data_IF_502731014461
#
_entry.id   IF_502731014461
#
_cell.length_a   1.000
_cell.length_b   1.000
_cell.length_c   1.000
_cell.angle_alpha   90.00
_cell.angle_beta   90.00
_cell.angle_gamma   90.00
#
_symmetry.space_group_name_H-M   'P 1'
#
loop_
_entity.id
_entity.type
_entity.pdbx_description
1 polymer ?
#
# COMPACT_ATOMS: atom_id res chain seq x y z
N UNK A 1 -55.74 15.54 5.08
CA UNK A 1 -54.43 15.47 5.36
C UNK A 1 -54.23 16.79 4.08
N UNK A 2 -53.97 17.57 4.55
CA UNK A 2 -52.85 18.80 3.96
C UNK A 2 -51.19 18.40 3.97
N UNK A 3 -50.90 18.65 2.72
CA UNK A 3 -49.62 18.36 1.71
C UNK A 3 -48.96 19.81 2.06
N UNK A 4 -47.77 20.27 2.74
CA UNK A 4 -47.29 21.73 2.66
C UNK A 4 -46.10 20.75 1.77
N UNK A 5 -45.06 21.71 1.25
CA UNK A 5 -43.56 21.30 0.64
C UNK A 5 -42.99 23.03 0.76
N UNK A 6 -41.92 22.43 1.08
CA UNK A 6 -40.61 23.02 1.46
C UNK A 6 -39.08 22.67 0.68
N UNK A 7 -38.58 23.88 0.59
CA UNK A 7 -37.29 23.24 0.06
C UNK A 7 -35.90 22.69 1.08
N UNK A 8 -35.10 21.61 0.86
CA UNK A 8 -34.99 21.40 1.93
C UNK A 8 -33.69 22.03 2.09
N UNK A 9 -33.39 22.66 3.59
CA UNK A 9 -32.03 23.42 4.06
C UNK A 9 -30.70 22.49 3.44
N UNK A 10 -29.55 23.59 3.01
CA UNK A 10 -28.27 23.16 2.37
C UNK A 10 -27.23 22.23 3.73
N UNK A 11 -27.73 22.52 5.07
CA UNK A 11 -27.57 21.71 6.32
C UNK A 11 -27.47 20.02 6.10
N UNK A 12 -28.61 19.81 5.98
CA UNK A 12 -29.22 18.34 5.42
C UNK A 12 -27.90 17.59 4.18
N UNK A 13 -27.51 18.23 3.75
CA UNK A 13 -26.58 17.55 2.72
C UNK A 13 -24.84 17.11 3.11
N UNK A 14 -24.85 17.55 4.78
CA UNK A 14 -24.07 17.14 5.67
C UNK A 14 -24.72 15.97 6.62
N UNK A 15 -25.54 15.17 6.08
CA UNK A 15 -26.11 14.33 6.94
C UNK A 15 -25.43 12.89 6.03
N UNK A 16 -24.33 12.34 7.54
CA UNK A 16 -24.12 11.14 7.09
C UNK A 16 -24.97 10.10 6.68
N UNK A 17 -24.58 8.91 5.97
CA UNK A 17 -25.21 7.50 6.33
C UNK A 17 -25.31 6.58 7.38
N UNK A 18 -24.01 7.09 8.46
CA UNK A 18 -23.91 6.01 9.66
C UNK A 18 -25.09 7.01 10.84
N UNK A 19 -24.85 8.52 10.87
CA UNK A 19 -26.10 9.02 11.65
C UNK A 19 -27.46 8.45 11.47
N UNK A 20 -27.88 8.74 9.92
CA UNK A 20 -29.32 8.26 9.51
C UNK A 20 -29.30 6.68 10.24
N UNK A 21 -28.55 5.99 9.36
CA UNK A 21 -28.63 4.18 10.65
C UNK A 21 -28.61 4.64 12.13
N UNK A 22 -28.01 5.38 12.70
CA UNK A 22 -27.73 5.15 13.89
C UNK A 22 -29.31 5.77 14.37
N UNK A 23 -29.80 6.75 14.56
CA UNK A 23 -31.31 6.84 14.70
C UNK A 23 -32.04 6.49 14.10
N UNK A 24 -31.78 5.93 13.57
CA UNK A 24 -33.03 4.71 12.79
C UNK A 24 -33.32 3.55 13.73
N UNK A 25 -32.09 3.00 13.95
CA UNK A 25 -32.04 1.97 14.80
C UNK A 25 -32.60 2.54 16.26
N UNK A 26 -31.75 3.26 17.29
CA UNK A 26 -31.43 3.36 18.49
C UNK A 26 -32.83 4.20 18.94
N UNK A 27 -33.81 4.45 18.23
CA UNK A 27 -35.44 5.08 18.43
C UNK A 27 -35.86 4.67 18.86
N UNK A 28 -36.20 4.68 20.23
CA UNK A 28 -37.48 3.59 20.80
C UNK A 28 -38.63 4.38 20.89
N UNK A 29 -39.77 2.98 20.75
CA UNK A 29 -41.33 3.56 20.43
C UNK A 29 -41.84 4.22 21.97
N UNK A 30 -42.16 4.80 22.14
CA UNK A 30 -43.01 5.27 23.35
C UNK A 30 -44.36 4.29 23.43
N UNK A 31 -45.03 4.71 24.48
CA UNK A 31 -45.92 3.45 25.16
C UNK A 31 -47.57 3.41 24.07
N UNK A 32 -47.26 4.44 23.15
CA UNK A 32 -48.15 4.36 22.18
C UNK A 32 -47.96 3.95 20.91
N UNK A 33 -46.43 3.11 20.88
CA UNK A 33 -46.01 2.81 19.63
C UNK A 33 -45.41 3.55 18.78
N UNK A 34 -44.99 4.84 18.95
CA UNK A 34 -44.56 6.07 18.09
C UNK A 34 -42.98 6.18 18.52
N UNK A 35 -42.56 6.43 17.37
CA UNK A 35 -41.06 7.13 16.92
C UNK A 35 -40.87 8.38 17.40
N UNK A 36 -42.06 9.04 17.08
CA UNK A 36 -41.47 10.48 16.89
C UNK A 36 -40.90 11.15 17.97
N UNK A 37 -41.34 10.80 19.41
CA UNK A 37 -41.11 11.57 20.45
C UNK A 37 -39.29 11.30 20.87
N UNK A 38 -38.92 10.53 20.67
CA UNK A 38 -37.41 10.10 21.33
C UNK A 38 -37.05 10.76 19.99
N UNK A 39 -37.37 10.42 18.69
CA UNK A 39 -36.84 11.14 17.13
C UNK A 39 -36.48 12.75 17.39
N UNK A 40 -37.72 13.58 18.08
CA UNK A 40 -37.26 14.92 18.41
C UNK A 40 -36.50 15.13 19.20
N UNK A 41 -36.59 14.08 20.26
CA UNK A 41 -35.44 14.60 21.33
C UNK A 41 -33.78 14.78 20.87
N UNK A 42 -33.91 13.89 20.34
CA UNK A 42 -32.55 13.91 19.54
C UNK A 42 -32.19 14.82 18.03
N UNK A 43 -33.04 15.44 17.33
CA UNK A 43 -32.97 15.91 16.64
C UNK A 43 -32.35 17.22 16.97
N UNK A 44 -31.85 18.28 17.75
CA UNK A 44 -30.99 18.78 18.27
C UNK A 44 -29.55 18.58 18.16
N UNK A 45 -29.61 17.64 19.02
CA UNK A 45 -27.83 16.62 18.61
C UNK A 45 -27.77 16.22 17.21
N UNK A 46 -28.52 15.82 16.26
CA UNK A 46 -28.55 15.68 15.08
C UNK A 46 -27.79 16.71 14.40
N UNK A 47 -29.10 17.66 14.36
CA UNK A 47 -28.35 19.13 14.11
C UNK A 47 -27.11 20.00 14.46
N UNK A 48 -26.44 19.77 15.66
CA UNK A 48 -25.18 20.12 15.37
C UNK A 48 -24.27 19.16 15.17
N UNK A 49 -24.34 17.87 14.77
CA UNK A 49 -23.50 17.09 14.38
C UNK A 49 -23.50 18.00 13.08
N UNK A 50 -24.30 17.91 12.10
CA UNK A 50 -24.39 18.12 10.89
C UNK A 50 -23.70 19.85 10.77
N UNK A 51 -24.04 20.79 12.05
CA UNK A 51 -23.28 21.74 11.77
C UNK A 51 -21.55 21.54 12.02
N UNK A 52 -21.16 21.08 12.87
CA UNK A 52 -20.16 20.25 12.69
C UNK A 52 -19.48 19.95 11.76
N UNK A 53 -20.29 18.86 11.22
CA UNK A 53 -19.66 18.18 9.74
C UNK A 53 -19.57 19.42 8.60
N UNK A 54 -20.23 20.47 8.62
CA UNK A 54 -19.70 21.59 8.08
C UNK A 54 -18.74 22.91 8.18
N UNK A 55 -18.45 23.10 9.38
CA UNK A 55 -17.16 23.30 9.72
C UNK A 55 -16.12 22.53 9.67
N UNK A 56 -16.21 21.40 10.27
CA UNK A 56 -14.83 20.70 9.25
C UNK A 56 -14.72 20.75 7.95
N UNK A 57 -15.43 20.15 6.87
CA UNK A 57 -15.21 20.18 5.66
C UNK A 57 -14.79 21.42 5.33
N UNK A 58 -15.56 22.87 5.70
CA UNK A 58 -15.39 24.37 5.22
C UNK A 58 -13.67 24.66 5.77
N UNK A 59 -13.41 24.05 7.11
CA UNK A 59 -11.80 24.44 7.71
C UNK A 59 -10.64 23.42 6.96
N UNK A 60 -11.18 22.48 7.17
CA UNK A 60 -10.23 21.13 6.66
C UNK A 60 -9.63 20.98 5.44
N UNK A 61 -10.78 21.02 4.24
CA UNK A 61 -10.21 21.24 3.03
C UNK A 61 -9.26 22.07 2.05
N UNK A 62 -10.02 23.28 2.20
CA UNK A 62 -8.97 24.48 1.73
C UNK A 62 -7.37 24.22 2.05
N UNK A 63 -6.82 24.37 3.48
CA UNK A 63 -6.12 24.11 4.42
C UNK A 63 -4.94 23.29 3.73
N UNK A 64 -5.41 21.90 4.20
CA UNK A 64 -4.55 20.48 3.85
C UNK A 64 -4.45 20.50 2.52
N UNK A 65 -5.58 20.87 1.43
CA UNK A 65 -5.20 21.30 0.50
C UNK A 65 -4.40 22.18 -0.05
N UNK A 66 -3.99 22.93 0.61
CA UNK A 66 -2.96 24.40 0.27
C UNK A 66 -1.80 24.19 0.46
N UNK A 67 -1.50 23.35 1.83
CA UNK A 67 -0.13 22.64 1.95
C UNK A 67 0.02 21.59 1.12
N UNK A 68 -0.85 20.60 0.67
CA UNK A 68 -0.09 19.91 -0.45
C UNK A 68 0.82 20.67 -1.44
N UNK A 69 0.03 21.23 -2.11
CA UNK A 69 0.05 21.98 -3.36
C UNK A 69 1.60 22.77 -2.94
N UNK A 70 1.71 23.74 -2.04
CA UNK A 70 2.73 24.37 -1.40
C UNK A 70 3.92 23.16 -1.36
N UNK A 71 4.04 22.51 -0.97
CA UNK A 71 4.66 21.14 -0.54
C UNK A 71 5.02 20.02 -2.26
N UNK A 72 4.16 20.24 -2.94
CA UNK A 72 4.47 19.89 -4.22
C UNK A 72 5.75 20.92 -5.27
N UNK A 73 5.13 21.91 -5.04
CA UNK A 73 5.91 22.81 -5.89
C UNK A 73 7.05 23.21 -5.46
N UNK A 74 7.51 23.17 -4.11
CA UNK A 74 8.31 23.35 -3.09
C UNK A 74 9.39 21.82 -3.73
N UNK A 75 8.56 20.70 -3.36
CA UNK A 75 9.43 19.67 -4.13
C UNK A 75 10.09 19.40 -5.62
N UNK A 76 9.22 20.11 -6.69
CA UNK A 76 9.26 20.30 -7.85
C UNK A 76 10.62 21.16 -7.89
N UNK A 77 10.33 22.10 -7.19
CA UNK A 77 11.50 23.46 -7.06
C UNK A 77 13.09 22.63 -7.13
N UNK A 78 13.01 22.05 -6.08
CA UNK A 78 13.82 21.18 -5.57
C UNK A 78 14.66 20.28 -6.46
N UNK A 79 13.79 19.92 -7.06
CA UNK A 79 14.59 18.49 -8.19
C UNK A 79 14.98 19.50 -9.39
N UNK A 80 14.63 20.84 -9.48
CA UNK A 80 14.55 21.16 -11.19
C UNK A 80 16.11 22.23 -10.61
N UNK A 81 16.17 23.05 -9.26
CA UNK A 81 17.40 23.43 -8.89
C UNK A 81 18.45 22.27 -8.54
N UNK A 82 18.40 20.99 -8.10
CA UNK A 82 19.45 20.49 -8.02
C UNK A 82 19.12 18.80 -8.91
N UNK A 83 19.33 18.56 -9.42
CA UNK A 83 18.83 16.87 -9.99
C UNK A 83 19.82 15.97 -9.55
N UNK A 84 20.26 15.77 -8.53
CA UNK A 84 20.43 15.00 -7.86
C UNK A 84 19.48 13.59 -7.57
N UNK A 85 20.07 12.05 -7.65
CA UNK A 85 18.93 10.72 -7.58
C UNK A 85 17.84 10.87 -6.21
N UNK A 86 18.34 11.56 -5.35
CA UNK A 86 17.51 11.94 -3.92
C UNK A 86 16.52 12.59 -4.65
N UNK A 87 16.41 13.46 -5.58
CA UNK A 87 15.32 14.43 -5.85
C UNK A 87 14.10 13.52 -6.61
N UNK A 88 14.79 13.39 -7.35
CA UNK A 88 13.85 12.10 -8.14
C UNK A 88 13.04 11.18 -7.34
N UNK A 89 13.36 10.58 -5.86
CA UNK A 89 13.10 10.10 -5.31
C UNK A 89 12.13 10.74 -4.43
N UNK A 90 12.63 11.72 -4.06
CA UNK A 90 11.62 12.76 -2.95
C UNK A 90 9.79 13.04 -3.71
N UNK A 91 10.51 13.45 -5.28
CA UNK A 91 9.42 13.80 -6.30
C UNK A 91 8.04 12.53 -6.70
N UNK A 92 8.59 11.49 -6.46
CA UNK A 92 7.66 10.29 -6.73
C UNK A 92 7.03 10.15 -5.44
N UNK A 93 7.71 10.06 -4.20
CA UNK A 93 7.61 10.19 -2.60
C UNK A 93 5.96 11.24 -3.08
N UNK A 94 6.61 12.33 -2.70
CA UNK A 94 5.68 13.89 -2.89
C UNK A 94 4.38 13.60 -3.67
N UNK A 95 4.46 12.77 -5.24
CA UNK A 95 3.14 12.47 -5.93
C UNK A 95 2.71 11.59 -5.58
N UNK A 96 2.93 10.66 -4.71
CA UNK A 96 2.07 8.82 -4.23
C UNK A 96 1.45 9.76 -2.64
N UNK A 97 2.23 10.65 -2.22
CA UNK A 97 1.28 11.44 -0.71
C UNK A 97 0.31 11.84 -1.63
N UNK A 98 0.18 12.61 -2.21
CA UNK A 98 -0.77 13.35 -3.17
C UNK A 98 -1.77 12.78 -3.57
N UNK A 99 -1.43 11.57 -3.97
CA UNK A 99 -2.42 10.83 -4.62
C UNK A 99 -3.36 10.21 -3.44
N UNK A 100 -2.41 10.08 -2.37
CA UNK A 100 -2.98 9.42 -1.64
C UNK A 100 -4.14 10.22 -0.59
N UNK A 101 -3.80 11.24 -0.41
CA UNK A 101 -4.46 12.53 0.16
C UNK A 101 -6.03 12.92 -0.76
N UNK A 102 -5.53 13.10 -1.66
CA UNK A 102 -6.99 13.27 -2.60
C UNK A 102 -7.92 12.32 -2.93
N UNK A 103 -6.99 11.29 -3.51
CA UNK A 103 -8.37 10.06 -3.92
C UNK A 103 -8.44 9.06 -2.77
N UNK A 104 -7.36 9.29 -1.74
CA UNK A 104 -7.74 8.11 -0.60
C UNK A 104 -6.92 6.93 -1.38
N UNK A 105 -6.48 6.36 0.37
CA UNK A 105 -5.42 4.99 0.02
C UNK A 105 -5.81 4.05 -0.38
N UNK A 106 -6.72 3.69 -0.88
CA UNK A 106 -7.19 2.51 -1.03
C UNK A 106 -7.39 2.35 -2.77
N UNK A 107 -7.68 3.14 -3.54
CA UNK A 107 -7.33 3.79 -4.95
C UNK A 107 -5.83 3.54 -5.45
N UNK A 108 -5.34 4.47 -4.42
CA UNK A 108 -3.74 4.23 -4.68
C UNK A 108 -2.88 3.48 -4.51
N UNK A 109 -3.17 2.42 -3.47
CA UNK A 109 -2.61 1.27 -3.51
C UNK A 109 -2.82 0.82 -4.26
N UNK A 110 -4.12 0.47 -4.91
CA UNK A 110 -4.53 -0.52 -6.00
C UNK A 110 -3.83 0.03 -7.31
N UNK A 111 -3.57 1.30 -7.36
CA UNK A 111 -2.97 2.02 -8.80
C UNK A 111 -1.45 1.36 -8.42
N UNK A 112 -0.29 1.61 -7.65
CA UNK A 112 0.55 1.31 -6.76
C UNK A 112 0.59 -0.33 -7.17
N UNK A 113 -0.11 -1.21 -7.03
CA UNK A 113 0.14 -2.38 -7.05
C UNK A 113 0.13 -2.99 -8.50
N UNK A 114 -1.03 -2.14 -9.42
CA UNK A 114 -1.27 -2.66 -10.68
C UNK A 114 0.08 -2.03 -11.18
N UNK A 115 0.92 -1.05 -11.42
CA UNK A 115 2.27 -0.92 -12.00
C UNK A 115 3.49 -1.80 -11.65
N UNK A 116 3.36 -2.25 -10.24
CA UNK A 116 4.30 -3.33 -10.11
C UNK A 116 4.24 -4.41 -11.03
N UNK A 117 2.72 -4.66 -10.91
CA UNK A 117 2.67 -6.12 -11.46
C UNK A 117 3.09 -6.04 -13.11
N UNK A 118 2.63 -4.90 -13.55
CA UNK A 118 2.97 -4.40 -15.73
C UNK A 118 4.51 -4.92 -15.36
N UNK A 119 5.17 -3.64 -14.29
CA UNK A 119 6.60 -3.65 -14.52
C UNK A 119 7.43 -5.31 -13.97
N UNK A 120 6.52 -6.24 -13.50
CA UNK A 120 7.09 -7.63 -13.18
C UNK A 120 6.57 -8.65 -14.71
N UNK A 121 5.83 -8.15 -15.21
CA UNK A 121 5.21 -9.21 -16.81
C UNK A 121 6.39 -8.57 -17.77
N UNK A 122 7.01 -7.21 -17.67
CA UNK A 122 8.04 -6.50 -18.94
C UNK A 122 8.70 -7.31 -17.93
N UNK A 123 9.51 -7.47 -16.96
CA UNK A 123 10.69 -7.98 -16.28
C UNK A 123 10.64 -9.74 -17.04
N UNK A 124 9.57 -10.45 -16.51
CA UNK A 124 8.92 -11.58 -17.02
C UNK A 124 9.14 -11.95 -18.51
N UNK A 125 8.69 -11.29 -19.47
CA UNK A 125 8.96 -11.17 -21.09
C UNK A 125 10.62 -11.38 -21.30
N UNK A 126 11.19 -10.17 -20.75
CA UNK A 126 12.49 -9.57 -21.09
C UNK A 126 13.43 -11.02 -21.29
N UNK A 127 12.99 -11.78 -19.75
CA UNK A 127 13.72 -12.81 -19.08
C UNK A 127 13.34 -13.69 -20.28
N UNK A 128 12.37 -14.48 -20.42
CA UNK A 128 12.02 -15.41 -21.51
C UNK A 128 12.56 -14.39 -23.13
N UNK A 129 12.20 -13.83 -23.31
CA UNK A 129 13.13 -13.16 -24.97
C UNK A 129 14.75 -13.70 -25.14
N UNK A 130 15.11 -13.45 -23.58
CA UNK A 130 16.59 -12.97 -23.31
C UNK A 130 17.20 -14.87 -23.68
N UNK A 131 16.71 -15.44 -22.64
CA UNK A 131 16.99 -17.04 -22.66
C UNK A 131 16.59 -18.19 -23.64
N UNK A 132 15.90 -17.05 -25.00
CA UNK A 132 15.49 -17.79 -25.79
C UNK A 132 14.86 -19.48 -26.01
N UNK A 133 13.76 -19.11 -24.81
CA UNK A 133 12.89 -20.30 -23.97
C UNK A 133 12.06 -20.80 -24.97
N UNK A 134 11.22 -19.66 -25.90
CA UNK A 134 10.05 -19.68 -26.88
C UNK A 134 10.62 -20.73 -27.91
N UNK A 135 11.68 -21.69 -28.46
CA UNK A 135 12.65 -22.18 -29.18
C UNK A 135 12.30 -23.43 -28.51
N UNK A 136 12.01 -23.82 -27.50
CA UNK A 136 12.25 -25.41 -26.96
C UNK A 136 10.95 -25.88 -26.33
N UNK A 137 10.48 -25.05 -26.26
CA UNK A 137 8.86 -25.74 -26.25
C UNK A 137 8.52 -25.18 -24.55
N UNK A 138 7.03 -25.36 -24.38
CA UNK A 138 6.47 -25.16 -23.26
C UNK A 138 6.35 -26.49 -22.34
N UNK A 139 6.66 -27.19 -22.41
CA UNK A 139 7.08 -28.01 -21.26
C UNK A 139 8.97 -28.22 -20.72
N UNK A 140 9.60 -27.67 -21.40
CA UNK A 140 10.73 -27.31 -21.06
C UNK A 140 10.71 -26.39 -20.18
N UNK A 141 9.79 -25.15 -20.30
CA UNK A 141 9.69 -23.91 -19.23
C UNK A 141 9.27 -24.09 -18.44
N UNK A 142 8.21 -25.02 -18.45
CA UNK A 142 7.16 -25.45 -16.55
C UNK A 142 8.59 -26.02 -15.90
N UNK A 143 9.18 -27.30 -16.39
CA UNK A 143 10.04 -27.81 -15.85
C UNK A 143 11.24 -26.94 -15.33
N UNK A 144 11.11 -25.71 -15.54
CA UNK A 144 12.41 -25.12 -15.01
C UNK A 144 12.02 -24.42 -13.84
N UNK A 145 12.57 -24.65 -12.62
CA UNK A 145 12.45 -24.21 -11.32
C UNK A 145 12.54 -22.74 -11.15
N UNK A 146 13.52 -21.69 -11.84
CA UNK A 146 13.62 -20.16 -11.57
C UNK A 146 12.54 -19.91 -12.32
N UNK A 147 12.26 -19.82 -13.47
CA UNK A 147 10.72 -19.25 -14.32
C UNK A 147 9.41 -19.55 -14.13
N UNK A 148 9.72 -21.22 -13.17
CA UNK A 148 8.40 -21.08 -11.95
C UNK A 148 8.54 -20.47 -10.71
N UNK A 149 9.39 -20.03 -10.04
CA UNK A 149 9.21 -19.05 -9.03
C UNK A 149 8.85 -17.50 -9.58
N UNK A 150 9.52 -17.32 -10.52
CA UNK A 150 8.91 -15.76 -11.02
C UNK A 150 7.70 -15.72 -11.59
N UNK A 151 6.80 -16.87 -12.44
CA UNK A 151 5.24 -16.95 -12.26
C UNK A 151 4.87 -16.91 -11.15
N UNK A 152 5.11 -18.06 -10.16
CA UNK A 152 4.64 -17.94 -9.01
C UNK A 152 4.57 -16.55 -8.20
N UNK A 153 5.18 -15.82 -8.40
CA UNK A 153 5.34 -14.48 -7.71
C UNK A 153 4.41 -13.28 -8.29
N UNK A 154 4.26 -13.52 -10.13
CA UNK A 154 3.56 -12.68 -10.19
C UNK A 154 1.90 -13.70 -10.04
N UNK A 155 1.78 -14.31 -9.88
CA UNK A 155 0.44 -14.77 -9.18
C UNK A 155 0.09 -14.51 -7.84
N UNK A 156 1.02 -14.69 -7.25
CA UNK A 156 1.02 -13.76 -5.66
C UNK A 156 0.56 -12.32 -6.01
N UNK A 157 1.15 -11.33 -6.39
CA UNK A 157 0.85 -10.27 -6.90
C UNK A 157 -0.36 -9.99 -7.63
N UNK A 158 -0.78 -11.15 -7.85
CA UNK A 158 -2.02 -10.55 -8.61
C UNK A 158 -3.54 -10.69 -7.60
N UNK A 159 -3.67 -11.66 -6.95
CA UNK A 159 -3.74 -12.40 -5.99
C UNK A 159 -4.13 -10.92 -4.79
N UNK A 160 -2.93 -10.30 -4.37
CA UNK A 160 -2.77 -9.54 -3.61
C UNK A 160 -3.53 -7.73 -4.73
N UNK A 161 -3.62 -8.35 -5.42
CA UNK A 161 -4.46 -6.80 -6.34
C UNK A 161 -5.92 -6.85 -6.24
N UNK A 162 -6.60 -8.13 -6.77
CA UNK A 162 -7.57 -8.49 -6.98
C UNK A 162 -8.70 -9.01 -5.69
N UNK A 163 -7.87 -9.97 -4.66
CA UNK A 163 -8.63 -10.57 -3.71
C UNK A 163 -8.69 -10.13 -2.32
N UNK A 164 -7.28 -9.66 -1.74
CA UNK A 164 -6.96 -9.55 -0.82
C UNK A 164 -5.30 -8.56 -0.24
N UNK A 165 -5.75 -7.79 0.11
CA UNK A 165 -4.35 -6.69 0.44
C UNK A 165 -3.11 -7.44 1.73
N UNK A 166 -3.97 -8.22 2.23
CA UNK A 166 -3.04 -9.87 2.96
C UNK A 166 -2.28 -10.47 2.29
N UNK A 167 -2.26 -10.59 1.11
CA UNK A 167 -1.11 -11.20 0.23
C UNK A 167 0.00 -10.00 0.28
N UNK A 168 -0.27 -8.96 -0.21
CA UNK A 168 1.23 -8.17 -0.16
C UNK A 168 2.00 -8.39 1.22
N UNK A 169 1.16 -8.56 2.35
CA UNK A 169 1.87 -8.80 3.51
C UNK A 169 3.08 -9.83 3.56
N UNK A 170 2.48 -11.14 3.04
CA UNK A 170 3.19 -12.39 3.04
C UNK A 170 4.13 -12.43 1.96
N UNK A 171 4.48 -11.59 0.86
CA UNK A 171 5.06 -11.32 -0.37
C UNK A 171 6.05 -9.87 -0.05
N UNK A 172 5.67 -9.05 1.09
CA UNK A 172 6.81 -8.56 1.75
C UNK A 172 8.04 -9.24 2.68
N UNK A 173 7.17 -10.62 3.80
CA UNK A 173 7.82 -10.90 4.66
C UNK A 173 8.79 -12.34 4.37
N UNK A 174 8.44 -12.84 2.78
CA UNK A 174 9.31 -14.00 2.05
C UNK A 174 10.11 -12.87 1.65
N UNK A 175 10.35 -11.94 0.87
CA UNK A 175 11.59 -11.22 0.67
C UNK A 175 11.99 -10.41 1.88
N UNK A 176 11.73 -9.82 3.01
CA UNK A 176 12.36 -9.85 4.12
C UNK A 176 12.84 -10.29 4.79
N UNK A 177 12.44 -12.03 4.79
CA UNK A 177 13.43 -13.57 5.39
C UNK A 177 14.37 -13.64 4.37
N UNK A 178 14.37 -13.19 3.10
CA UNK A 178 15.09 -13.44 2.05
C UNK A 178 16.84 -12.77 2.48
N UNK A 179 15.95 -12.00 2.79
CA UNK A 179 16.95 -9.95 2.73
C UNK A 179 18.20 -10.45 4.00
N UNK A 180 17.14 -10.74 5.03
CA UNK A 180 17.73 -11.13 6.60
C UNK A 180 18.88 -12.37 6.34
N UNK A 181 18.46 -13.14 5.59
CA UNK A 181 19.34 -13.88 5.77
C UNK A 181 20.57 -13.90 4.98
N UNK A 182 20.35 -13.63 3.57
CA UNK A 182 21.58 -12.64 2.89
C UNK A 182 22.79 -12.18 3.56
N UNK A 183 21.96 -11.08 4.51
CA UNK A 183 22.57 -10.36 5.82
C UNK A 183 23.62 -10.69 7.03
N UNK A 184 22.47 -11.84 7.25
CA UNK A 184 23.17 -13.02 8.49
C UNK A 184 24.60 -13.81 7.34
N UNK A 185 24.22 -14.24 6.20
CA UNK A 185 25.59 -14.81 5.45
C UNK A 185 26.53 -14.53 5.31
N UNK A 186 26.51 -12.75 5.01
CA UNK A 186 27.23 -12.07 4.63
C UNK A 186 28.42 -11.27 6.13
N UNK A 187 27.65 -11.14 6.61
CA UNK A 187 28.12 -10.85 8.15
C UNK A 187 28.71 -11.94 8.65
N UNK A 188 28.21 -13.15 8.91
CA UNK A 188 29.08 -14.46 9.25
C UNK A 188 29.63 -15.27 8.07
N UNK A 189 30.08 -14.37 7.29
CA UNK A 189 31.35 -15.11 6.20
C UNK A 189 32.49 -13.56 6.21
N UNK A 190 32.09 -12.73 6.78
CA UNK A 190 32.87 -11.21 7.03
C UNK A 190 33.78 -11.35 8.39
N UNK A 191 32.35 -11.82 9.43
CA UNK A 191 32.93 -11.80 11.02
C UNK A 191 34.54 -13.06 11.20
N UNK A 192 34.71 -14.36 10.51
CA UNK A 192 36.11 -14.72 10.22
C UNK A 192 37.35 -14.13 9.98
N UNK A 193 36.95 -13.39 8.95
CA UNK A 193 38.40 -12.41 8.31
C UNK A 193 38.82 -11.23 9.74
N UNK A 194 37.68 -10.71 10.26
CA UNK A 194 37.92 -9.62 11.69
C UNK A 194 38.55 -10.92 12.49
N UNK A 195 38.53 -11.86 12.70
CA UNK A 195 39.22 -12.88 14.06
C UNK A 195 40.17 -13.49 13.84
N UNK A 196 41.17 -13.50 12.69
CA UNK A 196 42.34 -13.79 12.12
C UNK A 196 43.42 -13.12 12.26
N UNK A 197 43.38 -12.57 13.91
CA UNK A 197 44.62 -12.58 14.19
C UNK A 197 45.10 -14.05 15.34
N UNK A 198 46.04 -14.83 15.02
CA UNK A 198 46.26 -15.98 15.42
C UNK A 198 46.45 -16.47 16.61
N UNK A 199 45.03 -17.20 17.40
CA UNK A 199 45.48 -18.62 17.62
C UNK A 199 44.22 -19.50 17.65
N UNK A 200 44.35 -20.82 18.08
CA UNK A 200 43.43 -22.09 17.54
C UNK A 200 42.89 -22.50 16.26
N UNK A 201 43.58 -23.58 16.00
CA UNK A 201 43.00 -24.51 14.83
C UNK A 201 41.56 -25.34 15.28
N UNK A 202 40.45 -25.09 14.84
CA UNK A 202 39.45 -25.80 14.54
C UNK A 202 38.69 -25.57 12.72
N UNK A 203 37.84 -26.51 12.67
CA UNK A 203 36.99 -25.97 11.31
C UNK A 203 35.58 -25.40 11.93
N UNK A 204 35.57 -23.81 11.56
CA UNK A 204 33.77 -23.74 11.54
C UNK A 204 33.58 -24.12 10.20
N UNK A 205 32.99 -25.27 10.10
CA UNK A 205 31.94 -25.58 9.66
C UNK A 205 30.80 -24.61 8.59
N UNK A 206 31.43 -24.01 7.98
CA UNK A 206 30.35 -23.09 7.46
C UNK A 206 29.04 -23.79 6.83
N UNK A 207 28.02 -23.40 7.84
CA UNK A 207 26.90 -23.91 6.94
C UNK A 207 26.73 -24.16 5.10
N UNK A 208 26.63 -25.32 4.46
CA UNK A 208 26.48 -25.51 3.03
C UNK A 208 25.82 -24.75 2.48
N UNK A 209 24.59 -24.20 3.06
CA UNK A 209 23.44 -22.94 2.47
C UNK A 209 23.86 -21.81 2.19
N UNK A 210 24.57 -21.28 2.93
CA UNK A 210 25.43 -19.95 3.35
C UNK A 210 26.65 -19.78 1.93
N UNK A 211 27.15 -21.28 1.54
CA UNK A 211 28.41 -21.66 0.35
C UNK A 211 27.63 -20.96 -1.06
N UNK A 212 26.69 -21.72 -1.19
CA UNK A 212 25.76 -21.92 -2.48
C UNK A 212 25.09 -20.39 -2.73
N UNK A 213 24.81 -19.81 -1.51
CA UNK A 213 24.08 -18.14 -1.92
C UNK A 213 25.09 -17.37 -2.00
N UNK A 214 26.36 -17.52 -2.05
CA UNK A 214 27.44 -16.47 -2.20
C UNK A 214 28.89 -16.58 -3.64
N UNK A 215 28.20 -18.22 -4.55
CA UNK A 215 28.08 -18.42 -6.04
C UNK A 215 27.76 -17.94 -6.43
N UNK A 216 26.28 -18.15 -6.16
CA UNK A 216 25.13 -16.92 -6.99
C UNK A 216 25.11 -15.62 -6.87
N UNK A 217 25.90 -14.91 -5.91
CA UNK A 217 25.96 -13.41 -6.20
C UNK A 217 27.46 -13.15 -6.59
N UNK A 218 28.03 -14.00 -6.98
CA UNK A 218 29.47 -13.80 -7.78
C UNK A 218 28.93 -13.84 -9.33
N UNK A 219 28.02 -14.74 -9.79
CA UNK A 219 27.90 -14.83 -10.99
C UNK A 219 26.84 -13.94 -11.92
N UNK A 220 26.27 -12.58 -10.53
CA UNK A 220 25.63 -10.92 -11.42
C UNK A 220 26.97 -10.02 -11.22
#
# INVERSE_FOLDING_TARGET
MEQIVFPVPSICEFLTKESKLRIYYTTERDEQGSKINDFFLRSEDLFNEMNWQKKLRGTLEPHWSGLLWTAMLISLAIVIALPKPHGIRALIASTILRLIFSVGLQPTLFLLGAFNVCNKIIFLMSFVGNCGTFTRGYRAMILDVEFLYHLLYLLICAMGLFVHEFFYSLLVSSRCSRISHMENCVISYHRPHLLTAPSVPGPIMASPSCIWSWEDLREK
#
